data_IF_188550124731
#
_entry.id   IF_188550124731
#
_cell.length_a   1.000
_cell.length_b   1.000
_cell.length_c   1.000
_cell.angle_alpha   90.00
_cell.angle_beta   90.00
_cell.angle_gamma   90.00
#
_symmetry.space_group_name_H-M   'P 1'
#
loop_
_entity.id
_entity.type
_entity.pdbx_description
1 polymer ?
#
# COMPACT_ATOMS: atom_id res chain seq x y z
N UNK A 1 -14.70 -2.78 -1.32
CA UNK A 1 -13.74 -2.57 -0.51
C UNK A 1 -12.81 -1.26 -1.56
N UNK A 2 -12.25 -2.32 -3.14
CA UNK A 2 -11.34 -1.12 -3.78
C UNK A 2 -11.96 -0.29 -4.20
N UNK A 3 -13.05 0.02 -4.92
CA UNK A 3 -13.98 0.91 -5.57
C UNK A 3 -14.48 2.20 -4.61
N UNK A 4 -14.67 1.79 -3.48
CA UNK A 4 -14.63 2.35 -2.09
C UNK A 4 -13.67 3.27 -1.48
N UNK A 5 -12.66 2.42 -1.58
CA UNK A 5 -11.01 2.68 -1.00
C UNK A 5 -11.03 4.04 -1.90
N UNK A 6 -11.26 4.05 -3.77
CA UNK A 6 -10.82 5.36 -4.70
C UNK A 6 -11.91 6.33 -4.53
N UNK A 7 -12.74 6.02 -3.85
CA UNK A 7 -13.83 7.35 -3.24
C UNK A 7 -13.57 8.12 -1.92
N UNK A 8 -12.36 7.80 -1.62
CA UNK A 8 -11.83 8.19 -0.44
C UNK A 8 -12.54 7.76 1.19
N UNK A 9 -12.88 6.08 0.47
CA UNK A 9 -13.42 5.65 2.23
C UNK A 9 -12.04 5.29 2.94
N UNK A 10 -11.96 5.49 3.79
CA UNK A 10 -10.66 4.80 4.62
C UNK A 10 -10.66 3.89 4.99
N UNK A 11 -11.52 3.66 5.73
CA UNK A 11 -12.10 1.91 6.04
C UNK A 11 -11.26 1.06 5.06
N UNK A 12 -12.04 0.75 4.22
CA UNK A 12 -11.40 -0.12 3.02
C UNK A 12 -10.49 0.63 2.74
N UNK A 13 -9.72 1.46 2.92
CA UNK A 13 -8.33 1.92 2.17
C UNK A 13 -7.47 0.68 3.04
N UNK A 14 -7.96 1.19 4.83
CA UNK A 14 -7.20 0.43 5.48
C UNK A 14 -7.21 -1.17 5.59
N UNK A 15 -7.92 -1.63 4.86
CA UNK A 15 -8.38 -3.10 5.27
C UNK A 15 -8.02 -3.52 4.48
N UNK A 16 -7.60 -2.70 2.63
CA UNK A 16 -6.44 -3.16 1.36
C UNK A 16 -5.28 -2.91 2.40
N UNK A 17 -4.30 -2.17 2.95
CA UNK A 17 -3.35 -2.18 3.36
C UNK A 17 -3.29 -3.11 4.27
N UNK A 18 -4.59 -3.67 5.56
CA UNK A 18 -3.82 -4.61 6.62
C UNK A 18 -3.99 -6.03 5.55
N UNK A 19 -4.74 -6.15 4.23
CA UNK A 19 -4.81 -7.37 3.36
C UNK A 19 -3.41 -8.03 3.06
N UNK A 20 -2.43 -6.80 2.53
CA UNK A 20 -0.92 -6.89 2.37
C UNK A 20 0.22 -6.97 3.40
N UNK A 21 -0.26 -6.73 4.74
CA UNK A 21 0.54 -6.55 5.61
C UNK A 21 1.89 -7.17 5.88
N UNK A 22 1.18 -8.54 5.46
CA UNK A 22 2.66 -10.31 5.41
C UNK A 22 3.15 -9.71 4.25
N UNK A 23 3.02 -9.74 3.16
CA UNK A 23 3.51 -9.55 1.51
C UNK A 23 4.09 -8.31 2.14
N UNK A 24 3.86 -6.72 2.65
CA UNK A 24 4.49 -5.66 2.91
C UNK A 24 5.86 -5.75 3.96
N UNK A 25 5.52 -6.48 4.36
CA UNK A 25 6.58 -7.19 5.96
C UNK A 25 7.91 -8.05 5.05
N UNK A 26 7.18 -8.65 4.43
CA UNK A 26 8.07 -9.40 3.19
C UNK A 26 8.75 -8.83 2.14
N UNK A 27 8.42 -8.05 1.43
CA UNK A 27 8.87 -6.87 0.68
C UNK A 27 9.96 -6.16 1.31
N UNK A 28 9.74 -5.84 2.67
CA UNK A 28 10.52 -4.78 3.26
C UNK A 28 12.15 -5.52 3.36
N UNK A 29 12.11 -6.53 3.42
CA UNK A 29 13.47 -7.15 3.41
C UNK A 29 14.00 -7.10 2.12
N UNK A 30 13.72 -6.38 1.19
CA UNK A 30 14.56 -6.68 0.10
C UNK A 30 14.79 -4.98 -0.58
N UNK A 31 14.45 -3.99 0.43
CA UNK A 31 14.39 -2.64 0.55
C UNK A 31 16.01 -2.06 0.73
N UNK A 32 16.75 -1.83 0.39
CA UNK A 32 17.52 -1.01 0.87
C UNK A 32 17.22 0.49 1.76
N UNK A 33 16.59 -0.09 2.83
CA UNK A 33 16.42 1.35 3.96
C UNK A 33 16.22 0.59 5.05
N UNK A 34 15.95 1.90 6.54
CA UNK A 34 15.40 0.45 7.79
C UNK A 34 13.98 0.31 7.64
N UNK A 35 14.01 -0.61 8.33
CA UNK A 35 12.44 -1.63 7.73
C UNK A 35 11.40 -0.83 8.08
N UNK A 36 11.56 0.26 9.13
CA UNK A 36 9.74 1.07 9.55
C UNK A 36 10.13 1.99 7.97
N UNK A 37 10.85 2.00 7.52
CA UNK A 37 10.73 3.46 6.32
C UNK A 37 10.56 2.07 5.16
N UNK A 38 10.89 1.10 4.88
CA UNK A 38 10.53 0.51 3.87
C UNK A 38 9.04 -0.05 3.78
N UNK A 39 9.00 -0.70 5.19
CA UNK A 39 7.13 -0.54 5.10
C UNK A 39 6.33 0.35 5.07
N UNK A 40 6.94 1.53 5.27
CA UNK A 40 6.07 2.76 5.20
C UNK A 40 5.85 2.99 3.60
N UNK A 41 6.98 3.22 2.86
CA UNK A 41 7.24 3.31 1.53
C UNK A 41 6.36 2.64 0.77
N UNK A 42 6.50 1.37 0.87
CA UNK A 42 5.33 -0.29 0.66
C UNK A 42 4.20 0.61 1.02
N UNK A 43 3.31 0.83 1.95
CA UNK A 43 2.19 1.14 2.33
C UNK A 43 1.69 2.53 1.30
N UNK A 44 2.88 3.39 1.27
CA UNK A 44 2.65 4.91 0.40
C UNK A 44 2.10 4.23 -0.86
N UNK A 45 3.05 3.53 -1.22
CA UNK A 45 2.82 2.95 -2.63
C UNK A 45 1.21 2.19 -3.05
N UNK A 46 1.21 1.47 -2.19
CA UNK A 46 0.20 0.57 -2.26
C UNK A 46 -1.24 1.65 -2.64
N UNK A 47 -1.39 2.59 -1.32
CA UNK A 47 -2.00 3.59 -1.35
C UNK A 47 -2.05 4.24 -2.74
N UNK A 48 -0.82 5.14 -3.30
CA UNK A 48 -0.85 5.59 -4.60
C UNK A 48 -1.21 4.54 -5.46
N UNK A 49 -1.34 3.37 -5.45
CA UNK A 49 -1.80 2.17 -6.78
C UNK A 49 -3.46 2.24 -6.73
N UNK A 50 -3.78 2.00 -5.46
CA UNK A 50 -4.61 1.93 -5.16
C UNK A 50 -6.35 2.95 -5.56
N UNK A 51 -5.38 4.26 -5.29
CA UNK A 51 -6.36 5.84 -5.53
C UNK A 51 -6.13 6.10 -7.00
N UNK A 52 -4.41 5.92 -7.46
CA UNK A 52 -4.46 6.71 -9.13
C UNK A 52 -4.59 5.25 -9.74
N UNK A 53 -5.70 5.63 -10.78
CA UNK A 53 -5.71 4.98 -11.73
C UNK A 53 -4.54 4.23 -12.61
N UNK A 54 -3.73 3.66 -12.47
CA UNK A 54 -2.44 3.26 -13.07
C UNK A 54 -1.87 3.78 -14.23
N UNK A 55 -1.86 5.13 -14.22
CA UNK A 55 -1.20 5.37 -15.98
C UNK A 55 0.54 4.78 -15.49
N UNK A 56 0.17 4.08 -16.27
CA UNK A 56 1.28 3.07 -16.72
C UNK A 56 2.20 4.14 -18.10
N UNK A 57 3.58 4.42 -17.27
CA UNK A 57 4.70 4.78 -18.62
C UNK A 57 5.90 4.04 -18.64
#
# INVERSE_FOLDING_TARGET
MVRQAQQGDKVSMNEIINLFSDDIEYLSRYIMLPREDAIQSLRVELINIVHDQMTCF
#
